data_IF_848587784802
#
_entry.id   IF_848587784802
#
_cell.length_a   1.000
_cell.length_b   1.000
_cell.length_c   1.000
_cell.angle_alpha   90.00
_cell.angle_beta   90.00
_cell.angle_gamma   90.00
#
_symmetry.space_group_name_H-M   'P 1'
#
loop_
_entity.id
_entity.type
_entity.pdbx_description
1 polymer ?
#
# COMPACT_ATOMS: atom_id res chain seq x y z
N UNK A 1 3.76 -18.18 7.39
CA UNK A 1 5.19 -17.84 8.16
C UNK A 1 5.80 -16.63 7.58
N UNK A 2 6.28 -15.31 7.70
CA UNK A 2 7.43 -14.58 7.37
C UNK A 2 8.80 -14.57 8.25
N UNK A 3 9.16 -13.19 7.86
CA UNK A 3 10.84 -13.57 8.77
C UNK A 3 10.67 -12.57 10.09
N UNK A 4 9.12 -11.99 10.36
CA UNK A 4 9.02 -11.25 11.51
C UNK A 4 8.11 -12.46 12.26
N UNK A 5 7.66 -13.11 11.80
CA UNK A 5 6.76 -14.38 12.78
C UNK A 5 7.91 -15.28 13.29
N UNK A 6 9.06 -15.71 12.23
CA UNK A 6 10.27 -16.42 13.01
C UNK A 6 11.58 -15.50 13.86
N UNK A 7 11.32 -14.37 14.13
CA UNK A 7 12.23 -13.97 14.51
C UNK A 7 11.37 -13.57 16.02
N UNK A 8 9.66 -13.32 16.23
CA UNK A 8 9.12 -12.97 17.33
C UNK A 8 8.59 -14.57 18.28
N UNK A 9 9.15 -13.84 19.56
CA UNK A 9 8.37 -15.13 20.42
C UNK A 9 7.10 -15.25 20.84
N UNK A 10 6.10 -14.72 19.75
CA UNK A 10 4.72 -14.86 20.01
C UNK A 10 4.28 -14.40 18.18
N UNK A 11 3.59 -15.42 17.74
CA UNK A 11 2.85 -14.71 16.38
C UNK A 11 1.71 -15.03 16.64
N UNK A 12 0.72 -14.24 16.64
CA UNK A 12 -0.46 -14.14 16.51
C UNK A 12 -1.38 -13.94 15.08
N UNK A 13 -2.27 -14.83 14.26
CA UNK A 13 -2.68 -14.75 13.26
C UNK A 13 -3.51 -13.67 13.24
N UNK A 14 -3.48 -12.83 12.46
CA UNK A 14 -4.07 -11.42 12.09
C UNK A 14 -4.93 -11.84 10.86
N UNK A 15 -6.25 -11.89 11.46
CA UNK A 15 -7.76 -11.95 10.62
C UNK A 15 -7.64 -11.22 9.37
N UNK A 16 -7.90 -11.34 8.44
CA UNK A 16 -7.83 -10.96 7.07
C UNK A 16 -9.43 -9.77 7.28
N UNK A 17 -9.89 -8.55 6.44
CA UNK A 17 -10.66 -7.64 6.60
C UNK A 17 -12.11 -8.50 5.86
N UNK A 18 -11.75 -9.61 5.17
CA UNK A 18 -12.99 -10.22 4.69
C UNK A 18 -13.20 -11.89 5.75
N UNK A 19 -12.65 -11.77 6.76
CA UNK A 19 -12.87 -12.68 7.99
C UNK A 19 -13.38 -12.16 9.35
N UNK A 20 -12.86 -10.63 9.10
CA UNK A 20 -13.56 -9.95 10.41
C UNK A 20 -14.39 -8.98 10.15
N UNK A 21 -15.54 -8.68 11.69
CA UNK A 21 -15.74 -6.45 12.02
C UNK A 21 -15.12 -5.96 11.96
N UNK A 22 -15.29 -5.06 11.39
CA UNK A 22 -14.71 -3.60 11.65
C UNK A 22 -15.51 -2.01 10.79
N UNK A 23 -14.67 -1.66 10.71
CA UNK A 23 -15.21 -0.23 10.48
C UNK A 23 -14.27 0.95 10.17
N UNK A 24 -14.60 1.45 8.85
CA UNK A 24 -13.46 2.65 8.76
C UNK A 24 -14.25 4.17 8.36
N UNK A 25 -13.94 5.05 8.42
CA UNK A 25 -14.21 6.51 8.43
C UNK A 25 -13.34 6.79 7.67
N UNK A 26 -14.05 7.72 6.05
CA UNK A 26 -13.00 7.56 4.65
C UNK A 26 -12.40 9.23 4.81
N UNK A 27 -11.82 10.01 4.34
CA UNK A 27 -11.51 10.98 4.12
C UNK A 27 -12.52 12.04 4.28
N UNK A 28 -13.63 12.22 3.57
CA UNK A 28 -14.61 13.00 3.54
C UNK A 28 -15.49 13.28 4.87
N UNK A 29 -15.42 12.10 6.03
CA UNK A 29 -16.12 11.76 7.00
C UNK A 29 -16.99 10.52 7.01
N UNK A 30 -17.37 9.88 6.16
CA UNK A 30 -18.40 8.40 5.70
C UNK A 30 -17.29 7.37 6.54
N UNK A 31 -18.69 7.06 7.20
CA UNK A 31 -18.33 5.83 8.16
C UNK A 31 -19.05 4.73 7.55
N UNK A 32 -18.16 3.37 7.59
CA UNK A 32 -18.49 2.61 6.41
C UNK A 32 -18.52 1.42 7.57
N UNK A 33 -19.23 0.32 7.16
CA UNK A 33 -19.45 -0.81 8.11
C UNK A 33 -17.85 -2.18 7.10
N UNK A 34 -17.17 -2.81 8.04
CA UNK A 34 -16.66 -4.24 7.31
C UNK A 34 -17.10 -5.30 8.00
N UNK A 35 -17.95 -5.84 7.12
CA UNK A 35 -19.06 -6.84 6.96
C UNK A 35 -17.88 -8.57 6.38
N UNK A 36 -17.81 -9.44 7.98
CA UNK A 36 -16.95 -10.69 7.38
C UNK A 36 -17.65 -11.31 5.80
N UNK A 37 -17.04 -11.82 5.33
CA UNK A 37 -17.39 -12.71 4.36
C UNK A 37 -17.48 -13.98 4.33
N UNK A 38 -16.54 -14.80 5.76
CA UNK A 38 -16.04 -16.35 6.55
C UNK A 38 -15.43 -16.10 7.71
N UNK A 39 -15.70 -17.10 8.26
CA UNK A 39 -15.16 -17.20 9.35
C UNK A 39 -13.62 -16.95 9.16
N UNK A 40 -12.75 -16.36 10.24
CA UNK A 40 -11.36 -16.40 10.02
C UNK A 40 -10.89 -18.03 10.31
N UNK A 41 -10.03 -18.36 8.60
CA UNK A 41 -9.50 -19.52 8.11
C UNK A 41 -8.36 -20.26 8.97
N UNK A 42 -7.60 -19.41 10.04
CA UNK A 42 -6.28 -19.58 10.81
C UNK A 42 -6.27 -19.54 12.40
N UNK A 43 -7.92 -19.08 13.01
CA UNK A 43 -8.79 -18.87 14.06
C UNK A 43 -8.00 -17.42 14.69
N UNK A 44 -7.75 -16.39 13.66
CA UNK A 44 -6.92 -15.13 13.46
C UNK A 44 -7.87 -14.12 13.96
N UNK A 45 -7.29 -13.65 14.70
CA UNK A 45 -8.37 -12.04 15.27
C UNK A 45 -8.11 -11.03 15.00
N UNK A 46 -8.94 -9.96 14.94
CA UNK A 46 -9.10 -8.26 14.45
C UNK A 46 -7.66 -7.87 15.07
N UNK A 47 -7.43 -6.63 14.82
CA UNK A 47 -6.36 -5.88 15.59
C UNK A 47 -7.24 -5.45 16.68
N UNK A 48 -8.80 -5.27 16.21
CA UNK A 48 -9.79 -4.49 17.59
C UNK A 48 -10.38 -5.58 18.46
N UNK A 49 -10.14 -6.48 18.42
CA UNK A 49 -9.97 -8.05 19.63
C UNK A 49 -8.99 -7.78 20.49
N UNK A 50 -8.12 -7.74 19.60
CA UNK A 50 -6.58 -7.90 20.22
C UNK A 50 -6.51 -6.52 20.80
N UNK A 51 -6.51 -5.53 21.13
CA UNK A 51 -6.42 -3.98 21.13
C UNK A 51 -7.27 -4.18 22.91
N UNK A 52 -9.07 -4.71 22.65
CA UNK A 52 -9.90 -4.90 23.48
C UNK A 52 -9.07 -5.83 24.60
N UNK A 53 -8.43 -6.90 24.09
CA UNK A 53 -7.85 -7.84 25.42
C UNK A 53 -6.84 -7.65 25.87
N UNK A 54 -5.81 -6.86 25.38
CA UNK A 54 -5.07 -5.85 25.73
C UNK A 54 -5.51 -4.65 26.96
N UNK A 55 -6.22 -3.98 26.46
CA UNK A 55 -6.94 -2.82 27.73
C UNK A 55 -7.82 -3.67 28.27
N UNK A 56 -7.74 -4.82 28.96
CA UNK A 56 -8.30 -5.11 30.46
C UNK A 56 -9.54 -6.01 30.16
N UNK A 57 -10.14 -5.92 28.84
CA UNK A 57 -11.20 -6.38 27.90
C UNK A 57 -11.70 -8.29 28.06
N UNK A 58 -12.68 -8.57 28.59
CA UNK A 58 -12.65 -10.30 28.25
C UNK A 58 -12.38 -10.17 26.79
N UNK A 59 -12.53 -11.38 26.25
CA UNK A 59 -12.15 -12.13 24.76
C UNK A 59 -13.65 -11.61 23.77
N UNK A 60 -13.40 -10.39 23.20
CA UNK A 60 -15.09 -9.30 22.83
C UNK A 60 -14.77 -10.55 21.32
N UNK A 61 -16.24 -10.24 21.09
CA UNK A 61 -16.19 -10.91 19.47
C UNK A 61 -15.97 -9.12 18.93
N UNK A 62 -15.59 -9.21 17.31
CA UNK A 62 -15.54 -8.32 16.66
C UNK A 62 -16.62 -7.32 16.53
N UNK A 63 -18.10 -8.40 15.82
CA UNK A 63 -19.08 -7.65 16.24
C UNK A 63 -19.44 -6.98 16.84
N UNK A 64 -19.35 -7.41 18.56
CA UNK A 64 -19.94 -6.74 19.06
C UNK A 64 -18.89 -5.52 19.68
N UNK A 65 -17.63 -5.34 19.59
CA UNK A 65 -16.71 -4.08 19.80
C UNK A 65 -17.27 -3.12 18.34
N UNK A 66 -17.61 -3.44 17.30
CA UNK A 66 -17.88 -2.69 16.05
C UNK A 66 -19.65 -2.08 16.72
N UNK A 67 -20.46 -3.36 17.22
CA UNK A 67 -21.89 -2.99 17.16
C UNK A 67 -21.46 -2.01 18.54
N UNK A 68 -20.90 -1.58 19.33
CA UNK A 68 -20.88 -1.07 20.76
C UNK A 68 -20.32 0.25 19.99
N UNK A 69 -19.38 0.57 19.54
CA UNK A 69 -18.86 1.50 18.96
C UNK A 69 -19.79 2.81 17.99
N UNK A 70 -20.84 1.80 17.21
CA UNK A 70 -21.80 2.74 16.37
C UNK A 70 -22.70 2.62 17.55
N UNK A 71 -23.42 2.38 18.27
CA UNK A 71 -24.23 2.91 19.40
C UNK A 71 -24.41 4.46 19.71
N UNK A 72 -23.14 5.04 19.71
CA UNK A 72 -22.78 6.06 20.05
C UNK A 72 -22.97 7.09 18.59
N UNK A 73 -23.03 6.41 17.66
CA UNK A 73 -22.81 7.18 16.16
C UNK A 73 -24.17 7.25 15.39
N UNK A 74 -24.78 5.82 15.54
CA UNK A 74 -26.23 5.95 15.41
C UNK A 74 -27.74 6.93 16.05
N UNK A 75 -28.19 8.42 15.80
CA UNK A 75 -29.23 8.82 16.64
C UNK A 75 -30.51 7.58 16.15
N UNK A 76 -31.23 7.93 17.27
CA UNK A 76 -32.70 7.34 17.66
C UNK A 76 -32.89 5.99 18.16
N UNK A 77 -33.78 5.29 16.92
CA UNK A 77 -34.14 3.86 17.04
C UNK A 77 -32.86 2.95 16.37
N UNK A 78 -31.78 2.67 17.25
CA UNK A 78 -30.29 1.88 17.28
C UNK A 78 -30.41 0.85 16.50
N UNK A 79 -31.61 -0.08 16.69
CA UNK A 79 -31.77 -1.34 15.95
C UNK A 79 -32.40 -1.12 14.81
N UNK A 80 -33.01 0.03 14.26
CA UNK A 80 -33.49 0.07 13.14
C UNK A 80 -32.45 0.89 12.34
N UNK A 81 -31.51 1.53 13.07
CA UNK A 81 -30.46 2.51 12.16
C UNK A 81 -29.51 1.28 12.30
N UNK A 82 -28.85 0.54 12.59
CA UNK A 82 -28.10 -0.60 12.77
C UNK A 82 -28.53 -1.64 11.40
N UNK A 83 -29.46 -1.94 11.19
CA UNK A 83 -29.98 -2.80 10.41
C UNK A 83 -30.06 -1.84 9.05
N UNK A 84 -30.41 -0.85 8.84
CA UNK A 84 -30.21 -0.24 7.54
C UNK A 84 -28.74 0.26 7.60
N UNK A 85 -27.61 0.50 8.21
CA UNK A 85 -26.55 0.74 8.48
C UNK A 85 -25.78 -0.74 7.29
N UNK A 86 -25.96 -2.06 8.06
CA UNK A 86 -25.87 -3.14 7.72
C UNK A 86 -26.32 -3.34 6.40
N UNK A 87 -27.62 -2.96 5.99
CA UNK A 87 -27.96 -2.97 4.54
C UNK A 87 -26.72 -2.00 3.40
N UNK A 88 -26.99 -0.97 4.09
CA UNK A 88 -26.49 0.02 2.87
C UNK A 88 -24.51 -0.05 2.53
N UNK A 89 -24.17 -0.22 4.19
CA UNK A 89 -22.47 -0.73 4.07
C UNK A 89 -22.31 0.61 4.61
N UNK A 90 -22.85 2.22 4.72
CA UNK A 90 -22.61 3.32 5.27
C UNK A 90 -23.28 3.99 6.22
N UNK A 91 -23.34 5.20 6.91
CA UNK A 91 -23.89 5.40 7.87
C UNK A 91 -24.54 7.04 7.18
N UNK A 92 -25.77 7.45 6.62
CA UNK A 92 -26.09 8.34 5.53
C UNK A 92 -26.14 9.37 6.61
N UNK A 93 -25.13 10.56 6.22
CA UNK A 93 -25.33 12.04 6.76
C UNK A 93 -23.53 12.53 7.70
N UNK A 94 -22.64 11.80 7.71
CA UNK A 94 -21.97 11.72 8.43
C UNK A 94 -20.53 11.97 7.83
N UNK A 95 -20.64 12.84 6.42
CA UNK A 95 -19.77 13.83 5.65
C UNK A 95 -19.39 15.10 6.58
N UNK A 96 -17.76 15.46 6.11
CA UNK A 96 -17.41 16.55 6.77
C UNK A 96 -17.83 17.37 5.95
N UNK A 97 -18.19 18.92 6.97
CA UNK A 97 -18.53 20.01 6.12
C UNK A 97 -17.53 20.58 5.13
N UNK A 98 -17.94 20.80 3.61
CA UNK A 98 -16.99 21.16 2.65
C UNK A 98 -16.47 22.61 3.04
N UNK A 99 -14.94 22.59 2.70
CA UNK A 99 -14.30 23.73 3.52
C UNK A 99 -14.27 24.21 1.85
N UNK A 100 -14.59 25.69 1.91
CA UNK A 100 -14.15 26.28 0.57
C UNK A 100 -12.90 27.10 1.04
N UNK A 101 -11.87 26.59 0.00
CA UNK A 101 -10.45 26.72 -0.14
C UNK A 101 -10.14 27.30 -1.16
N UNK A 102 -9.34 28.17 -0.75
CA UNK A 102 -8.49 29.51 -1.90
C UNK A 102 -7.52 28.93 -1.91
N UNK A 103 -7.28 29.10 -3.55
CA UNK A 103 -5.69 28.54 -3.99
C UNK A 103 -4.84 30.31 -3.70
N UNK A 104 -3.73 30.20 -3.22
CA UNK A 104 -2.83 31.06 -3.16
C UNK A 104 -1.53 31.19 -3.76
N UNK A 105 -1.80 31.75 -5.31
CA UNK A 105 -0.95 31.11 -6.54
C UNK A 105 0.63 32.44 -5.55
N UNK A 106 0.77 32.93 -5.11
CA UNK A 106 1.46 33.71 -5.00
C UNK A 106 2.78 32.73 -3.84
N UNK A 107 2.45 32.16 -3.05
CA UNK A 107 2.62 31.53 -2.20
C UNK A 107 3.52 29.78 -2.66
N UNK A 108 2.75 29.61 -4.00
CA UNK A 108 2.89 28.42 -4.95
C UNK A 108 4.01 28.51 -5.54
N UNK A 109 4.40 29.85 -5.89
CA UNK A 109 5.25 30.03 -6.96
C UNK A 109 6.61 30.59 -6.37
N UNK A 110 6.55 31.23 -4.73
CA UNK A 110 7.83 31.02 -4.38
C UNK A 110 8.02 29.90 -3.59
N UNK A 111 7.21 29.03 -3.19
CA UNK A 111 7.76 27.59 -3.11
C UNK A 111 8.31 26.79 -4.08
N UNK A 112 7.79 27.01 -4.81
CA UNK A 112 8.49 26.02 -6.76
C UNK A 112 9.85 27.35 -6.77
N UNK A 113 9.63 28.31 -6.71
CA UNK A 113 11.25 29.33 -6.57
C UNK A 113 12.31 28.89 -5.52
N UNK A 114 11.70 28.19 -4.18
CA UNK A 114 12.83 28.24 -2.99
C UNK A 114 13.19 26.82 -3.09
N UNK A 115 12.37 25.67 -4.10
CA UNK A 115 12.66 24.29 -3.80
C UNK A 115 13.61 24.30 -5.28
N UNK A 116 14.94 23.58 -4.59
CA UNK A 116 16.30 23.41 -5.11
C UNK A 116 15.66 21.93 -5.61
N UNK A 117 15.72 21.84 -6.86
CA UNK A 117 15.52 20.94 -7.89
C UNK A 117 16.82 20.15 -8.51
N UNK A 118 17.23 18.82 -7.79
CA UNK A 118 18.26 18.08 -8.32
C UNK A 118 18.02 17.55 -9.74
N UNK A 119 18.32 17.92 -10.40
CA UNK A 119 18.18 17.36 -11.88
C UNK A 119 18.91 16.33 -12.18
N UNK A 120 18.61 14.74 -12.23
CA UNK A 120 19.66 14.16 -12.87
C UNK A 120 20.56 14.47 -13.89
N UNK A 121 22.12 14.67 -13.66
CA UNK A 121 23.09 15.21 -14.52
C UNK A 121 22.61 14.08 -16.05
N UNK A 122 22.46 14.48 -16.83
CA UNK A 122 22.62 14.30 -18.50
C UNK A 122 23.46 12.98 -19.07
N UNK A 123 24.64 12.83 -18.43
CA UNK A 123 25.68 12.16 -18.75
C UNK A 123 25.12 10.50 -17.69
N UNK A 124 25.84 9.67 -18.29
CA UNK A 124 25.52 8.21 -17.83
C UNK A 124 26.57 7.96 -16.52
N UNK A 125 26.83 8.86 -16.06
CA UNK A 125 27.59 8.94 -14.53
C UNK A 125 26.40 9.31 -13.53
N UNK A 126 25.46 9.75 -13.69
CA UNK A 126 24.69 10.06 -12.75
C UNK A 126 22.89 9.89 -12.52
N UNK A 127 22.96 8.50 -12.83
CA UNK A 127 21.37 8.21 -13.28
C UNK A 127 20.34 8.02 -11.83
N UNK A 128 18.98 9.01 -12.03
CA UNK A 128 18.28 8.71 -10.93
C UNK A 128 17.66 7.53 -10.57
N UNK A 129 17.59 6.79 -9.79
CA UNK A 129 17.02 5.81 -8.88
C UNK A 129 15.48 5.97 -8.68
N UNK A 130 14.96 5.40 -9.22
CA UNK A 130 13.60 5.70 -8.75
C UNK A 130 12.75 4.42 -7.78
N UNK A 131 12.15 4.91 -6.49
CA UNK A 131 12.47 3.53 -5.89
C UNK A 131 10.30 3.23 -6.12
N UNK A 132 9.78 2.55 -6.41
CA UNK A 132 8.24 2.59 -6.33
C UNK A 132 7.83 0.97 -5.93
N UNK A 133 6.63 1.55 -5.41
CA UNK A 133 6.02 -0.08 -5.03
C UNK A 133 5.64 -1.29 -5.97
N UNK A 134 5.96 -2.43 -6.26
CA UNK A 134 5.18 -3.52 -7.13
C UNK A 134 4.09 -3.54 -7.32
N UNK A 135 3.42 -2.76 -8.73
CA UNK A 135 2.09 -3.53 -8.78
C UNK A 135 1.49 -4.63 -8.11
N UNK A 136 2.06 -5.80 -7.96
CA UNK A 136 1.75 -7.10 -7.40
C UNK A 136 1.90 -7.12 -5.99
N UNK A 137 3.45 -7.45 -5.36
CA UNK A 137 3.63 -7.50 -4.37
C UNK A 137 3.71 -6.24 -3.24
N UNK A 138 3.37 -5.17 -3.83
CA UNK A 138 3.47 -3.69 -3.15
C UNK A 138 5.17 -3.59 -2.70
N UNK A 139 4.99 -3.41 -1.33
CA UNK A 139 6.04 -2.89 -0.47
C UNK A 139 7.08 -4.37 -0.13
N UNK A 140 6.34 -5.25 -0.33
CA UNK A 140 6.69 -7.13 -0.09
C UNK A 140 5.99 -7.26 0.91
N UNK A 141 5.08 -6.71 1.82
CA UNK A 141 3.82 -7.00 2.35
C UNK A 141 3.49 -8.63 1.75
N UNK A 142 3.31 -8.52 0.31
CA UNK A 142 2.43 -9.32 -0.18
C UNK A 142 3.87 -10.35 -1.33
N UNK A 143 4.65 -10.36 -1.01
CA UNK A 143 6.03 -11.19 -1.67
C UNK A 143 5.68 -12.70 -1.02
N UNK A 144 5.08 -13.14 -0.11
CA UNK A 144 4.61 -14.17 -0.06
C UNK A 144 3.40 -15.06 -0.59
N UNK A 145 2.83 -14.18 -1.38
CA UNK A 145 1.48 -15.01 -1.95
C UNK A 145 2.20 -14.77 -3.54
N UNK A 146 1.91 -16.26 -3.82
CA UNK A 146 2.43 -16.89 -5.17
C UNK A 146 1.11 -16.30 -6.17
N UNK A 147 0.34 -16.03 -6.21
CA UNK A 147 -1.09 -15.93 -7.27
C UNK A 147 -0.62 -14.30 -7.53
N UNK A 148 -0.06 -13.27 -6.41
CA UNK A 148 0.57 -12.07 -6.86
C UNK A 148 1.85 -12.40 -7.49
N UNK A 149 2.45 -13.00 -7.12
CA UNK A 149 4.03 -13.29 -8.08
C UNK A 149 3.83 -13.63 -9.27
N UNK A 150 2.52 -14.18 -9.94
CA UNK A 150 2.43 -15.01 -11.02
C UNK A 150 1.27 -14.03 -11.64
N UNK A 151 0.67 -13.01 -11.46
CA UNK A 151 0.28 -12.07 -12.16
C UNK A 151 1.09 -10.89 -12.93
N UNK A 152 1.08 -11.26 -13.82
CA UNK A 152 1.73 -10.19 -14.99
C UNK A 152 1.65 -8.91 -14.63
N UNK A 153 2.77 -8.14 -14.60
CA UNK A 153 3.27 -6.42 -13.97
C UNK A 153 1.92 -6.17 -15.68
N UNK A 154 1.49 -4.92 -15.24
CA UNK A 154 0.44 -4.57 -16.78
C UNK A 154 1.08 -3.67 -17.63
N UNK A 155 2.47 -3.26 -17.55
CA UNK A 155 3.21 -2.43 -18.80
C UNK A 155 3.99 -3.84 -18.73
N UNK A 156 4.98 -3.96 -17.81
CA UNK A 156 6.22 -5.05 -18.60
C UNK A 156 5.92 -6.19 -18.78
N UNK A 157 4.73 -6.86 -18.42
CA UNK A 157 4.65 -8.41 -18.39
C UNK A 157 5.42 -9.15 -17.99
N UNK A 158 5.79 -8.70 -17.23
CA UNK A 158 6.69 -9.63 -16.11
C UNK A 158 6.21 -9.80 -15.06
N UNK A 159 6.51 -11.32 -14.33
CA UNK A 159 6.35 -12.06 -13.34
C UNK A 159 7.38 -12.92 -12.28
N UNK A 160 6.80 -13.14 -11.68
CA UNK A 160 7.87 -13.97 -10.48
C UNK A 160 9.07 -13.38 -10.46
N UNK A 161 9.96 -12.05 -10.83
CA UNK A 161 11.42 -11.88 -10.74
C UNK A 161 11.47 -9.91 -11.02
N UNK A 162 12.20 -9.70 -10.56
CA UNK A 162 12.54 -8.36 -10.83
C UNK A 162 13.26 -7.55 -11.65
N UNK A 163 13.58 -6.40 -12.11
CA UNK A 163 14.36 -5.61 -13.34
C UNK A 163 14.64 -4.57 -12.66
N UNK A 164 15.74 -4.19 -13.42
CA UNK A 164 15.74 -2.43 -13.54
C UNK A 164 15.42 -2.03 -14.65
N UNK A 165 14.12 -1.29 -14.73
CA UNK A 165 13.89 -0.80 -16.19
C UNK A 165 14.73 0.59 -16.45
N UNK A 166 14.78 0.58 -17.47
CA UNK A 166 15.30 1.65 -18.34
C UNK A 166 14.72 2.28 -19.65
N UNK A 167 14.88 3.63 -20.40
CA UNK A 167 14.83 4.05 -21.49
C UNK A 167 15.21 3.41 -22.73
N UNK A 168 14.68 3.50 -23.51
CA UNK A 168 15.44 2.81 -24.69
C UNK A 168 16.91 3.50 -25.15
N UNK A 169 16.99 4.97 -24.99
CA UNK A 169 17.99 5.88 -25.31
C UNK A 169 19.19 5.85 -23.86
N UNK A 170 18.85 5.64 -22.48
CA UNK A 170 19.49 5.10 -21.58
C UNK A 170 20.50 3.83 -21.62
N UNK A 171 19.28 2.98 -22.01
CA UNK A 171 19.69 1.46 -22.36
C UNK A 171 20.92 1.68 -23.94
N UNK A 172 20.79 2.40 -24.83
CA UNK A 172 21.46 2.11 -26.32
C UNK A 172 23.12 2.84 -25.36
N UNK A 173 22.70 3.65 -24.68
CA UNK A 173 24.01 4.98 -24.17
C UNK A 173 25.06 4.19 -23.20
N UNK A 174 24.16 3.04 -22.16
CA UNK A 174 25.03 2.39 -21.48
C UNK A 174 25.86 0.78 -22.50
N UNK A 175 25.24 0.60 -23.33
CA UNK A 175 25.42 -0.40 -24.67
C UNK A 175 24.74 -1.80 -23.72
N UNK A 176 23.75 -1.52 -23.29
CA UNK A 176 22.50 -3.04 -22.37
C UNK A 176 21.62 -3.20 -23.33
N UNK A 177 21.13 -4.20 -23.11
CA UNK A 177 19.55 -4.68 -23.71
C UNK A 177 18.98 -5.67 -22.73
N UNK A 178 18.13 -5.90 -23.49
CA UNK A 178 16.89 -6.82 -22.22
C UNK A 178 17.56 -8.55 -22.16
N UNK A 179 17.49 -7.99 -19.92
CA UNK A 179 18.09 -9.44 -20.25
C UNK A 179 19.22 -9.20 -19.59
N UNK A 180 20.25 -8.23 -20.18
CA UNK A 180 21.53 -7.95 -19.61
C UNK A 180 21.78 -7.56 -18.09
N UNK A 181 22.29 -8.44 -17.20
CA UNK A 181 22.65 -8.54 -15.97
C UNK A 181 23.68 -7.05 -15.72
N UNK A 182 22.79 -5.91 -15.08
CA UNK A 182 23.17 -4.34 -14.47
C UNK A 182 23.84 -4.37 -13.34
N UNK A 183 24.78 -4.12 -12.33
CA UNK A 183 25.20 -3.58 -11.34
C UNK A 183 24.50 -2.16 -10.97
N UNK A 184 23.71 -1.93 -10.00
CA UNK A 184 22.70 -0.98 -9.65
C UNK A 184 23.37 -0.57 -8.23
N UNK A 185 24.56 0.46 -8.13
CA UNK A 185 24.89 1.06 -6.96
C UNK A 185 24.02 2.18 -6.29
N UNK A 186 24.08 2.13 -5.10
CA UNK A 186 23.61 3.44 -4.36
C UNK A 186 23.75 3.24 -3.22
N UNK A 187 24.10 4.69 -2.63
CA UNK A 187 25.50 4.89 -1.43
C UNK A 187 26.03 3.74 -0.09
N UNK A 188 26.76 3.32 -1.31
CA UNK A 188 27.48 2.13 -0.95
C UNK A 188 26.81 0.81 -0.82
N UNK A 189 25.45 0.47 -1.50
CA UNK A 189 24.88 -0.93 -1.66
C UNK A 189 24.39 -1.19 -3.01
N UNK A 190 24.60 -1.97 -3.20
CA UNK A 190 24.54 -2.83 -4.15
C UNK A 190 23.51 -3.86 -4.56
N UNK A 191 23.13 -3.92 -5.77
CA UNK A 191 22.18 -5.34 -6.06
C UNK A 191 22.21 -5.39 -7.44
N UNK A 192 22.41 -6.52 -8.07
CA UNK A 192 22.59 -6.85 -9.17
C UNK A 192 21.02 -7.79 -9.93
N UNK A 193 20.35 -7.01 -11.23
CA UNK A 193 19.40 -6.70 -11.48
C UNK A 193 19.39 -7.68 -13.39
N UNK A 194 18.66 -7.83 -13.91
CA UNK A 194 18.28 -8.06 -15.24
C UNK A 194 17.75 -6.31 -16.05
N UNK A 195 17.96 -5.88 -16.93
CA UNK A 195 17.81 -5.14 -17.28
C UNK A 195 16.26 -5.10 -17.71
N UNK A 196 15.46 -4.55 -18.02
CA UNK A 196 13.76 -4.24 -19.04
C UNK A 196 14.07 -2.71 -19.82
N UNK A 197 13.79 -2.74 -21.07
CA UNK A 197 13.67 -1.89 -21.98
C UNK A 197 12.29 -1.17 -21.72
N UNK A 198 12.29 -0.46 -21.64
CA UNK A 198 10.42 0.56 -21.05
C UNK A 198 10.42 1.47 -21.93
N UNK A 199 10.02 1.49 -23.25
CA UNK A 199 9.71 2.65 -23.82
C UNK A 199 8.63 3.50 -23.28
N UNK A 200 8.71 4.67 -23.49
CA UNK A 200 8.36 5.97 -22.54
C UNK A 200 8.55 6.35 -21.00
N UNK A 201 9.47 5.37 -20.19
CA UNK A 201 9.80 5.43 -19.23
C UNK A 201 11.19 6.98 -19.42
N UNK A 202 11.20 8.07 -18.36
CA UNK A 202 12.21 9.31 -18.61
C UNK A 202 13.61 8.46 -18.94
N UNK A 203 14.37 9.10 -19.97
CA UNK A 203 15.86 9.01 -19.53
C UNK A 203 16.33 9.31 -18.51
N UNK A 204 17.57 8.89 -18.45
CA UNK A 204 18.72 8.70 -17.62
C UNK A 204 17.91 8.17 -15.94
N UNK A 205 16.45 7.54 -16.13
CA UNK A 205 16.05 6.71 -14.53
C UNK A 205 16.55 5.68 -14.99
N UNK A 206 16.76 4.84 -13.34
CA UNK A 206 16.43 3.47 -13.47
C UNK A 206 15.65 3.34 -12.64
N UNK A 207 14.38 2.68 -13.11
CA UNK A 207 13.08 2.63 -12.48
C UNK A 207 13.38 0.83 -11.65
N UNK A 208 13.21 0.40 -10.14
CA UNK A 208 13.41 -0.23 -8.89
C UNK A 208 12.27 -0.60 -8.30
N UNK A 209 11.60 -1.41 -8.75
CA UNK A 209 10.12 -2.01 -7.94
C UNK A 209 10.66 -2.44 -6.83
N UNK A 210 10.30 -2.21 -5.33
CA UNK A 210 10.22 -2.84 -4.26
C UNK A 210 9.39 -3.91 -3.81
N UNK A 211 9.24 -4.87 -2.80
CA UNK A 211 8.80 -6.35 -2.84
C UNK A 211 9.26 -7.44 -3.33
N UNK A 212 10.39 -6.98 -4.03
CA UNK A 212 11.02 -8.68 -4.72
C UNK A 212 12.54 -8.42 -3.17
N UNK A 213 13.09 -9.62 -3.43
CA UNK A 213 14.78 -9.65 -2.99
C UNK A 213 14.18 -9.89 -0.88
N UNK A 214 12.97 -10.73 -0.57
CA UNK A 214 12.99 -11.14 1.03
C UNK A 214 13.01 -12.82 0.48
#
# INVERSE_FOLDING_TARGET
RDETSQAALWHLPRAHYLEAWGDARAVDGTLSLVQPLIEPLYGGKSDSEVLALLAGGDDARGYDLVRETWRGLIAGDFENGWRQTLHDGILPGQTAAAVAATVRPGEIAAAIKAHQWEVASADARGLEGIFHPCYTTGDGRQANNGWLQELPDPITKLAWDNVATLSPKTAEELGVKNEDLVRVAVNGRELTLPVWIVPGQADYCVGLALGYGR
#
